data_IF_137719218364
#
_entry.id   IF_137719218364
#
_cell.length_a   1.000
_cell.length_b   1.000
_cell.length_c   1.000
_cell.angle_alpha   90.00
_cell.angle_beta   90.00
_cell.angle_gamma   90.00
#
_symmetry.space_group_name_H-M   'P 1'
#
loop_
_entity.id
_entity.type
_entity.pdbx_description
1 polymer ?
#
# COMPACT_ATOMS: atom_id res chain seq x y z
N UNK A 1 5.88 13.12 14.50
CA UNK A 1 5.84 12.72 13.11
C UNK A 1 4.18 12.26 13.14
N UNK A 2 3.58 12.58 11.54
CA UNK A 2 2.48 12.50 10.95
C UNK A 2 2.49 11.46 9.96
N UNK A 3 1.28 10.40 9.80
CA UNK A 3 1.47 9.44 9.51
C UNK A 3 0.41 9.23 8.21
N UNK A 4 0.31 8.77 6.85
CA UNK A 4 -0.61 8.41 6.46
C UNK A 4 -0.82 6.89 5.87
N UNK A 5 -1.84 6.07 5.75
CA UNK A 5 -2.17 5.16 5.27
C UNK A 5 -2.02 4.76 4.56
N UNK A 6 -1.58 4.20 3.71
CA UNK A 6 -1.78 3.74 2.07
C UNK A 6 -2.34 2.63 2.00
N UNK A 7 -3.27 2.30 1.04
CA UNK A 7 -4.21 1.37 0.74
C UNK A 7 -3.93 0.83 -0.88
N UNK A 8 -3.61 -0.31 -1.07
CA UNK A 8 -2.92 -0.78 -2.40
C UNK A 8 -3.96 -1.78 -2.31
N UNK A 9 -4.59 -2.55 -3.95
CA UNK A 9 -4.96 -3.16 -4.02
C UNK A 9 -4.19 -3.65 -5.65
N UNK A 10 -3.40 -4.91 -5.57
CA UNK A 10 -2.68 -5.20 -6.31
C UNK A 10 -2.81 -6.17 -6.95
N UNK A 11 -2.53 -7.04 -8.32
CA UNK A 11 -2.66 -8.10 -8.42
C UNK A 11 -1.76 -8.95 -7.94
N UNK A 12 -2.26 -10.48 -7.96
CA UNK A 12 -1.60 -10.88 -6.35
C UNK A 12 -0.39 -11.23 -6.89
N UNK A 13 0.19 -11.54 -8.44
CA UNK A 13 1.49 -11.70 -8.87
C UNK A 13 2.89 -10.46 -8.71
N UNK A 14 1.94 -9.60 -8.11
CA UNK A 14 3.10 -8.56 -8.08
C UNK A 14 3.01 -8.02 -6.42
N UNK A 15 2.25 -8.44 -5.69
CA UNK A 15 2.35 -8.12 -4.65
C UNK A 15 3.49 -8.20 -3.89
N UNK A 16 4.61 -9.33 -4.05
CA UNK A 16 5.75 -9.50 -3.21
C UNK A 16 6.59 -8.07 -3.54
N UNK A 17 6.84 -8.00 -4.88
CA UNK A 17 7.12 -7.09 -5.76
C UNK A 17 7.42 -5.29 -5.04
N UNK A 18 6.00 -5.57 -4.88
CA UNK A 18 5.73 -3.86 -4.17
C UNK A 18 5.55 -3.62 -3.37
N UNK A 19 5.81 -5.05 -2.07
CA UNK A 19 5.58 -4.73 -0.46
C UNK A 19 7.31 -4.97 -0.43
N UNK A 20 8.14 -5.02 -1.30
CA UNK A 20 9.50 -5.03 -1.26
C UNK A 20 9.61 -3.56 -1.89
N UNK A 21 9.75 -3.25 -2.75
CA UNK A 21 9.85 -2.06 -3.17
C UNK A 21 9.14 -0.45 -2.20
N UNK A 22 8.55 -0.94 -1.64
CA UNK A 22 7.58 0.44 -0.91
C UNK A 22 8.53 0.35 0.44
N UNK A 23 8.76 -0.96 1.23
CA UNK A 23 9.59 -0.84 1.94
C UNK A 23 11.03 -0.10 1.70
N UNK A 24 11.31 -0.48 0.80
CA UNK A 24 12.85 -0.11 0.15
C UNK A 24 12.03 1.67 -0.25
N UNK A 25 11.63 1.65 -0.07
CA UNK A 25 11.29 3.66 -0.52
C UNK A 25 10.90 4.18 1.46
N UNK A 26 10.84 3.38 2.01
CA UNK A 26 10.58 3.77 3.43
C UNK A 26 8.96 3.57 4.10
N UNK A 27 9.06 2.21 3.58
CA UNK A 27 7.21 1.78 4.50
C UNK A 27 7.84 0.90 5.33
N UNK A 28 7.67 1.39 6.96
CA UNK A 28 8.81 0.51 7.92
C UNK A 28 7.43 -0.73 8.59
N UNK A 29 6.06 -0.54 7.98
CA UNK A 29 5.21 -1.39 8.27
C UNK A 29 4.38 -1.80 7.41
N UNK A 30 4.04 -2.96 6.80
CA UNK A 30 3.14 -3.37 5.87
C UNK A 30 2.47 -4.98 6.34
N UNK A 31 1.16 -4.87 5.80
CA UNK A 31 0.32 -5.66 5.75
C UNK A 31 -0.66 -6.30 4.64
N UNK A 32 -0.74 -7.60 4.49
CA UNK A 32 -1.11 -8.34 3.41
C UNK A 32 -2.28 -8.72 3.56
N UNK A 33 -3.25 -8.19 3.05
CA UNK A 33 -4.84 -9.17 3.04
C UNK A 33 -4.86 -10.00 2.23
N UNK A 34 -4.38 -11.06 1.97
CA UNK A 34 -5.20 -11.98 0.69
C UNK A 34 -6.60 -12.70 0.45
N UNK A 35 -6.61 -12.29 -0.72
CA UNK A 35 -8.44 -12.32 -1.23
C UNK A 35 -8.56 -13.95 -0.51
N UNK A 36 -9.65 -14.10 -0.29
CA UNK A 36 -10.30 -15.54 -0.02
C UNK A 36 -10.51 -15.25 -1.92
N UNK A 37 -10.36 -16.51 -2.00
CA UNK A 37 -11.48 -17.96 -3.10
C UNK A 37 -12.32 -18.23 -2.73
N UNK A 38 -13.62 -17.59 -2.79
CA UNK A 38 -14.36 -18.53 -2.78
C UNK A 38 -14.70 -19.44 -3.78
N UNK A 39 -15.23 -20.62 -3.56
CA UNK A 39 -15.37 -21.41 -4.44
C UNK A 39 -16.87 -21.55 -4.83
N UNK A 40 -17.08 -21.53 -6.40
CA UNK A 40 -18.53 -21.30 -7.08
C UNK A 40 -18.93 -20.36 -7.39
N UNK A 41 -18.07 -19.18 -6.50
CA UNK A 41 -18.82 -17.68 -6.79
C UNK A 41 -18.65 -17.06 -8.21
N UNK A 42 -19.07 -17.14 -9.33
CA UNK A 42 -18.74 -16.83 -10.33
C UNK A 42 -19.25 -14.74 -10.00
N UNK A 43 -18.78 -14.32 -9.22
CA UNK A 43 -18.97 -12.93 -9.00
C UNK A 43 -18.21 -11.80 -9.34
N UNK A 44 -18.09 -11.21 -10.67
CA UNK A 44 -17.37 -10.33 -10.51
C UNK A 44 -17.50 -9.15 -9.22
N UNK A 45 -16.08 -9.11 -8.90
CA UNK A 45 -16.03 -8.28 -7.67
C UNK A 45 -15.60 -6.51 -8.40
N UNK A 46 -15.99 -5.69 -7.45
CA UNK A 46 -15.98 -4.60 -8.01
C UNK A 46 -15.86 -3.55 -6.68
N UNK A 47 -14.68 -2.70 -6.74
CA UNK A 47 -14.16 -1.89 -5.91
C UNK A 47 -14.56 -0.29 -6.36
N UNK A 48 -14.85 0.40 -6.16
CA UNK A 48 -14.47 2.17 -6.01
C UNK A 48 -14.45 1.81 -8.19
N UNK A 49 -15.79 0.83 -8.37
CA UNK A 49 -15.83 0.90 -10.21
C UNK A 49 -14.42 -0.10 -10.72
N UNK A 50 -13.63 -0.57 -10.16
CA UNK A 50 -12.89 -1.19 -10.82
C UNK A 50 -13.30 -3.18 -10.39
N UNK A 51 -13.46 -3.59 -11.67
CA UNK A 51 -13.69 -5.20 -11.39
C UNK A 51 -12.15 -5.80 -11.43
N UNK A 52 -12.58 -6.72 -10.40
CA UNK A 52 -11.73 -7.46 -9.58
C UNK A 52 -11.76 -9.04 -10.09
N UNK A 53 -11.84 -9.14 -11.04
CA UNK A 53 -12.05 -10.45 -11.89
C UNK A 53 -10.70 -11.29 -11.67
N UNK A 54 -9.51 -10.76 -11.47
CA UNK A 54 -8.57 -11.21 -11.04
C UNK A 54 -8.14 -11.58 -9.65
N UNK A 55 -7.45 -12.07 -9.06
CA UNK A 55 -7.45 -12.30 -7.57
C UNK A 55 -5.94 -10.87 -7.02
N UNK A 56 -6.73 -10.20 -6.33
CA UNK A 56 -6.16 -8.95 -5.62
C UNK A 56 -5.53 -9.47 -4.06
N UNK A 57 -4.75 -8.57 -4.18
CA UNK A 57 -4.32 -8.57 -2.67
C UNK A 57 -4.41 -7.24 -2.13
N UNK A 58 -4.84 -6.84 -0.52
CA UNK A 58 -4.85 -5.59 -0.26
C UNK A 58 -4.23 -5.50 0.45
N UNK A 59 -2.83 -4.38 0.08
CA UNK A 59 -1.70 -3.85 1.14
C UNK A 59 -1.65 -3.46 1.71
N UNK A 60 -1.65 -3.02 3.05
CA UNK A 60 -1.71 -1.59 3.99
C UNK A 60 -0.24 -1.27 4.43
N UNK A 61 0.28 0.00 4.51
CA UNK A 61 1.35 0.38 4.56
C UNK A 61 0.80 1.72 5.72
N UNK A 62 1.51 2.07 6.86
CA UNK A 62 1.84 3.05 7.89
C UNK A 62 2.84 3.68 7.46
N UNK A 63 2.83 4.95 6.66
CA UNK A 63 3.76 5.42 6.13
C UNK A 63 4.00 6.86 6.82
N UNK A 64 5.19 7.48 6.54
CA UNK A 64 5.21 8.67 7.63
C UNK A 64 4.89 10.13 6.39
N UNK A 65 4.43 10.75 6.72
CA UNK A 65 3.89 12.05 5.35
C UNK A 65 4.42 12.38 4.47
N UNK A 66 6.35 13.09 4.88
CA UNK A 66 6.79 13.25 3.79
C UNK A 66 7.37 11.88 3.13
N UNK A 67 7.53 10.66 3.28
CA UNK A 67 7.67 9.84 2.20
C UNK A 67 7.13 9.27 1.37
N UNK A 68 5.23 9.73 2.07
CA UNK A 68 3.77 9.26 1.47
C UNK A 68 3.98 9.04 0.22
N UNK A 69 4.43 10.12 -0.54
CA UNK A 69 3.62 10.32 -1.78
C UNK A 69 4.82 9.34 -2.90
N UNK A 70 6.23 9.63 -1.99
CA UNK A 70 6.94 8.98 -2.85
C UNK A 70 7.04 7.07 -2.85
N UNK A 71 6.39 6.76 -1.54
CA UNK A 71 6.03 5.39 -1.91
C UNK A 71 4.98 5.00 -2.54
N UNK A 72 3.96 6.08 -2.47
CA UNK A 72 2.24 6.21 -3.06
C UNK A 72 3.08 5.42 -4.79
N UNK A 73 3.90 6.98 -5.24
CA UNK A 73 4.17 6.30 -6.72
C UNK A 73 4.95 5.14 -7.15
N UNK A 74 5.91 4.67 -6.12
CA UNK A 74 6.92 3.34 -6.18
C UNK A 74 5.85 2.26 -6.37
N UNK A 75 4.63 2.38 -5.83
CA UNK A 75 3.49 1.19 -5.32
C UNK A 75 2.95 1.20 -7.18
N UNK A 76 2.34 2.71 -7.24
CA UNK A 76 1.71 3.07 -9.15
C UNK A 76 2.85 1.97 -9.57
N UNK A 77 3.96 2.53 -9.39
CA UNK A 77 5.11 1.83 -11.00
C UNK A 77 5.04 0.60 -10.91
N UNK A 78 5.81 -0.16 -10.01
CA UNK A 78 6.19 -1.45 -9.51
C UNK A 78 4.80 -2.37 -9.86
N UNK A 79 3.40 -1.86 -9.25
CA UNK A 79 2.70 -2.95 -9.26
C UNK A 79 1.75 -2.08 -10.32
N UNK A 80 2.06 -1.70 -11.90
CA UNK A 80 1.75 -0.94 -12.94
C UNK A 80 -0.04 -1.13 -13.27
N UNK A 81 -0.28 -0.36 -12.34
CA UNK A 81 -1.80 0.46 -11.82
C UNK A 81 -1.62 1.43 -12.99
N UNK A 82 -0.96 2.12 -13.39
CA UNK A 82 -2.15 2.87 -14.72
C UNK A 82 -2.20 2.01 -15.49
N UNK A 83 -2.15 0.68 -15.94
CA UNK A 83 -3.00 -0.44 -17.27
C UNK A 83 -4.42 -0.12 -16.26
N UNK A 84 -4.93 -1.02 -17.45
CA UNK A 84 -6.17 -0.96 -17.23
C UNK A 84 -6.67 -2.54 -16.17
N UNK A 85 -7.24 -2.15 -15.14
CA UNK A 85 -7.55 -3.06 -14.92
C UNK A 85 -6.73 -3.65 -13.94
N UNK A 86 -5.45 -2.92 -13.62
CA UNK A 86 -4.51 -3.95 -12.72
C UNK A 86 -4.50 -3.26 -11.03
N UNK A 87 -5.24 -2.38 -10.82
CA UNK A 87 -5.52 -2.12 -9.49
C UNK A 87 -5.71 -0.87 -8.89
N UNK A 88 -5.67 -0.62 -7.55
CA UNK A 88 -5.30 1.00 -7.20
C UNK A 88 -4.60 0.99 -6.22
N UNK A 89 -4.08 2.43 -6.45
CA UNK A 89 -3.27 2.59 -4.55
C UNK A 89 -4.04 3.94 -3.97
N UNK A 90 -4.30 4.75 -3.37
CA UNK A 90 -4.40 5.81 -2.46
C UNK A 90 -4.30 5.76 -1.11
N UNK A 91 -4.16 7.11 -0.42
CA UNK A 91 -3.90 7.46 0.68
C UNK A 91 -5.04 8.60 1.27
N UNK A 92 -4.79 7.81 2.87
CA UNK A 92 -5.35 8.70 3.84
C UNK A 92 -4.37 8.74 4.95
N UNK A 93 -5.34 10.44 5.65
CA UNK A 93 -4.70 10.85 6.72
C UNK A 93 -4.80 9.98 7.77
N UNK A 94 -4.31 9.85 9.12
CA UNK A 94 -3.86 8.87 10.13
C UNK A 94 -3.81 10.68 11.15
N UNK A 95 -5.11 10.22 11.61
CA UNK A 95 -5.71 11.10 12.94
C UNK A 95 -4.77 11.49 13.48
N UNK A 96 -4.73 9.99 14.33
CA UNK A 96 -3.91 9.90 15.38
C UNK A 96 -3.20 8.21 15.37
N UNK A 97 -2.08 8.08 15.75
CA UNK A 97 -1.04 6.62 16.05
C UNK A 97 -0.93 6.25 17.34
N UNK A 98 -0.56 5.01 17.93
CA UNK A 98 -0.11 4.62 19.16
C UNK A 98 0.69 3.49 18.76
N UNK A 99 1.27 2.99 19.78
CA UNK A 99 2.14 1.76 19.22
C UNK A 99 3.56 2.00 17.87
N UNK A 100 3.30 2.99 17.69
CA UNK A 100 4.78 3.72 16.48
C UNK A 100 6.01 3.84 16.86
N UNK A 101 6.34 3.78 18.06
CA UNK A 101 7.79 4.29 18.42
C UNK A 101 8.82 3.81 17.64
N UNK A 102 9.00 2.71 17.46
CA UNK A 102 9.83 1.81 16.72
C UNK A 102 9.88 2.60 15.19
N UNK A 103 8.97 3.04 14.69
CA UNK A 103 8.79 3.44 13.54
C UNK A 103 9.51 4.42 13.62
N UNK A 104 8.75 5.60 14.59
CA UNK A 104 9.47 6.76 14.52
C UNK A 104 10.89 6.85 14.49
N UNK A 105 11.76 5.99 15.73
CA UNK A 105 12.68 5.94 15.27
C UNK A 105 13.72 5.77 14.54
N UNK A 106 13.22 4.26 13.44
CA UNK A 106 13.54 3.90 12.38
C UNK A 106 13.49 5.21 11.33
N UNK A 107 12.43 5.88 11.33
CA UNK A 107 12.71 7.09 10.15
C UNK A 107 12.41 8.62 10.74
N UNK A 108 13.51 8.58 11.79
CA UNK A 108 13.42 10.20 12.01
C UNK A 108 14.47 10.82 11.47
N UNK A 109 15.75 9.92 11.06
CA UNK A 109 16.73 10.20 10.28
C UNK A 109 16.45 10.06 8.82
N UNK A 110 15.21 9.90 8.21
CA UNK A 110 14.80 10.09 7.01
C UNK A 110 14.33 11.17 6.47
N UNK A 111 13.21 11.86 7.92
CA UNK A 111 12.42 12.90 7.81
C UNK A 111 13.29 14.04 8.40
N UNK A 112 14.16 14.14 9.05
CA UNK A 112 15.06 14.91 9.30
C UNK A 112 16.01 15.77 8.28
N UNK A 113 16.35 14.96 7.43
CA UNK A 113 16.83 15.31 6.40
C UNK A 113 15.96 15.85 5.52
N UNK A 114 14.95 16.01 5.00
CA UNK A 114 13.52 16.51 4.44
C UNK A 114 13.35 17.83 5.13
N UNK A 115 12.79 18.32 6.68
CA UNK A 115 12.77 18.86 6.73
C UNK A 115 14.07 20.07 7.02
#
# INVERSE_FOLDING_TARGET
MHFKLIIALVEDAHSDEVMKAARDAGATGATLVSQARGEGVEVSKTFLGLTLEKQCDMLLFLVEEHLSRSILETIADVGKLEGKGHGIAFQIDVEDAVGVSHQMRVLAPWVEEEI
#
